data_IF_427107685535
#
_entry.id   IF_427107685535
#
_cell.length_a   1.000
_cell.length_b   1.000
_cell.length_c   1.000
_cell.angle_alpha   90.00
_cell.angle_beta   90.00
_cell.angle_gamma   90.00
#
_symmetry.space_group_name_H-M   'P 1'
#
loop_
_entity.id
_entity.type
_entity.pdbx_description
1 polymer ?
#
# COMPACT_ATOMS: atom_id res chain seq x y z
N UNK A 1 6.34 -0.44 21.80
CA UNK A 1 6.22 0.67 20.79
C UNK A 1 5.04 0.08 19.49
N UNK A 2 4.57 1.24 19.99
CA UNK A 2 3.41 0.81 18.95
C UNK A 2 2.90 2.15 17.72
N UNK A 3 3.11 1.81 16.84
CA UNK A 3 2.61 2.52 15.62
C UNK A 3 1.37 2.56 15.21
N UNK A 4 0.70 3.58 14.93
CA UNK A 4 -1.04 3.99 14.41
C UNK A 4 -0.64 5.17 13.28
N UNK A 5 -1.44 4.84 12.24
CA UNK A 5 -1.37 5.09 10.77
C UNK A 5 -3.36 5.97 10.75
N UNK A 6 -3.11 7.78 10.76
CA UNK A 6 -4.79 7.71 10.90
C UNK A 6 -5.48 7.69 9.64
N UNK A 7 -6.24 7.67 9.24
CA UNK A 7 -7.06 7.85 7.95
C UNK A 7 -7.23 6.43 6.76
N UNK A 8 -8.18 6.97 6.42
CA UNK A 8 -8.54 5.83 4.65
C UNK A 8 -8.13 6.47 3.85
N UNK A 9 -7.61 5.80 2.96
CA UNK A 9 -6.81 6.51 1.56
C UNK A 9 -7.23 7.56 0.24
N UNK A 10 -7.37 8.17 0.51
CA UNK A 10 -7.58 8.81 -1.08
C UNK A 10 -6.74 9.56 -1.43
N UNK A 11 -5.74 9.48 -2.70
CA UNK A 11 -4.82 10.48 -2.74
C UNK A 11 -5.82 11.25 -3.67
N UNK A 12 -6.73 11.96 -3.67
CA UNK A 12 -7.19 12.73 -4.32
C UNK A 12 -8.17 13.82 -3.44
N UNK A 13 -8.28 13.35 -1.79
CA UNK A 13 -8.83 14.03 -1.06
C UNK A 13 -7.65 15.18 -0.30
N UNK A 14 -8.08 16.37 -0.23
CA UNK A 14 -7.56 17.90 -0.24
C UNK A 14 -6.05 17.49 0.66
N UNK A 15 -6.16 16.43 1.63
CA UNK A 15 -4.95 16.08 2.44
C UNK A 15 -4.50 14.82 2.22
N UNK A 16 -3.38 14.77 1.50
CA UNK A 16 -2.34 13.91 0.86
C UNK A 16 -1.43 13.59 1.50
N UNK A 17 -1.29 13.26 3.18
CA UNK A 17 -0.98 12.86 4.37
C UNK A 17 -1.30 12.35 5.21
N UNK A 18 -0.26 10.84 5.24
CA UNK A 18 -0.40 10.13 6.60
C UNK A 18 0.07 10.57 8.16
N UNK A 19 -0.45 10.22 8.98
CA UNK A 19 -0.11 10.69 10.28
C UNK A 19 0.16 9.81 10.83
N UNK A 20 1.71 9.27 11.72
CA UNK A 20 2.53 8.17 12.46
C UNK A 20 2.21 8.54 13.75
N UNK A 21 1.71 8.20 15.03
CA UNK A 21 1.56 7.59 16.31
C UNK A 21 2.45 6.71 16.99
N UNK A 22 3.29 7.57 18.05
CA UNK A 22 4.46 6.75 18.69
C UNK A 22 3.45 6.49 20.09
N UNK A 23 2.96 5.40 20.53
CA UNK A 23 2.90 5.33 22.35
C UNK A 23 3.59 6.24 22.46
N UNK A 24 2.84 6.67 24.06
CA UNK A 24 3.44 7.27 24.96
C UNK A 24 4.30 6.48 25.76
N UNK A 25 5.58 7.51 26.02
CA UNK A 25 7.39 7.00 27.05
C UNK A 25 8.23 6.43 26.25
N UNK A 26 7.57 6.86 24.86
CA UNK A 26 8.39 6.92 23.71
C UNK A 26 9.33 7.82 23.19
N UNK A 27 9.28 8.93 24.04
CA UNK A 27 9.37 10.03 23.36
C UNK A 27 10.88 10.18 22.20
N UNK A 28 12.13 9.27 23.04
CA UNK A 28 13.23 9.24 22.48
C UNK A 28 12.99 8.31 20.83
N UNK A 29 12.08 7.96 20.44
CA UNK A 29 11.67 7.23 19.42
C UNK A 29 12.38 7.93 17.80
N UNK A 30 13.28 7.57 17.02
CA UNK A 30 12.90 8.12 15.29
C UNK A 30 12.15 7.68 14.84
N UNK A 31 11.34 8.46 13.74
CA UNK A 31 10.38 8.07 12.74
C UNK A 31 10.88 8.33 11.88
N UNK A 32 10.86 7.17 10.61
CA UNK A 32 11.12 7.68 9.47
C UNK A 32 10.15 7.24 8.43
N UNK A 33 9.47 7.85 7.15
CA UNK A 33 8.76 7.45 6.23
C UNK A 33 9.60 6.92 5.65
N UNK A 34 8.74 6.32 4.71
CA UNK A 34 8.85 4.91 3.90
C UNK A 34 8.17 4.56 2.77
N UNK A 35 8.68 4.12 1.69
CA UNK A 35 7.29 3.62 0.03
C UNK A 35 8.18 2.01 1.01
N UNK A 36 6.95 1.08 0.73
CA UNK A 36 7.12 -0.25 1.10
C UNK A 36 6.83 -0.82 -0.34
N UNK A 37 6.58 -0.39 -1.06
CA UNK A 37 6.63 -1.36 -2.91
C UNK A 37 6.92 -0.10 -3.62
N UNK A 38 7.46 -0.58 -4.68
CA UNK A 38 7.31 0.04 -6.08
C UNK A 38 6.21 -0.49 -6.53
N UNK A 39 4.84 0.36 -7.27
CA UNK A 39 3.96 0.05 -7.47
C UNK A 39 3.43 0.41 -8.73
N UNK A 40 4.29 0.99 -9.52
CA UNK A 40 4.12 1.81 -10.86
C UNK A 40 5.65 1.49 -11.38
N UNK A 41 5.79 1.31 -12.86
CA UNK A 41 6.92 0.55 -13.26
C UNK A 41 8.17 1.83 -13.22
N UNK A 42 9.02 0.81 -13.04
CA UNK A 42 10.05 1.11 -12.76
C UNK A 42 11.26 1.62 -13.74
N UNK A 43 10.81 1.50 -14.99
CA UNK A 43 11.21 1.84 -15.83
C UNK A 43 11.40 3.57 -16.27
N UNK A 44 10.84 4.63 -15.14
CA UNK A 44 10.54 5.69 -15.36
C UNK A 44 11.25 6.34 -13.84
N UNK A 45 12.39 6.93 -13.53
CA UNK A 45 12.96 6.79 -12.35
C UNK A 45 11.87 7.69 -11.70
N UNK A 46 11.35 8.72 -11.69
CA UNK A 46 10.41 9.74 -11.19
C UNK A 46 8.95 8.75 -10.82
N UNK A 47 8.54 7.62 -11.28
CA UNK A 47 6.85 7.08 -10.94
C UNK A 47 7.03 6.43 -9.34
N UNK A 48 8.15 6.40 -8.60
CA UNK A 48 7.24 5.66 -7.86
C UNK A 48 8.67 6.36 -6.15
N UNK A 49 8.95 7.93 -6.24
CA UNK A 49 9.75 8.42 -4.96
C UNK A 49 9.65 8.08 -3.53
N UNK A 50 10.61 7.93 -3.36
CA UNK A 50 10.26 7.20 -1.57
C UNK A 50 9.29 8.61 -0.79
N UNK A 51 8.70 8.48 0.11
CA UNK A 51 8.06 9.67 0.50
C UNK A 51 9.13 11.10 1.39
N UNK A 52 8.55 12.22 1.35
CA UNK A 52 9.82 12.87 2.27
C UNK A 52 9.92 12.83 3.69
N UNK A 53 10.80 13.05 4.29
CA UNK A 53 11.12 12.83 5.58
C UNK A 53 9.48 13.22 6.37
N UNK A 54 9.53 12.49 7.62
CA UNK A 54 8.11 13.36 8.48
C UNK A 54 8.26 14.14 9.85
N UNK A 55 7.41 15.31 9.46
CA UNK A 55 7.71 16.20 10.23
C UNK A 55 7.34 15.91 11.43
N UNK A 56 7.92 16.05 12.62
CA UNK A 56 7.27 16.25 14.21
C UNK A 56 5.98 16.98 14.43
N UNK A 57 4.96 17.04 14.51
CA UNK A 57 4.00 18.11 14.83
C UNK A 57 4.13 17.52 16.48
N UNK A 58 4.01 18.64 17.32
CA UNK A 58 3.75 19.08 19.05
C UNK A 58 2.29 19.12 18.95
N UNK A 59 1.85 18.64 20.35
CA UNK A 59 0.75 19.35 20.57
C UNK A 59 0.18 18.06 22.04
N UNK A 60 -1.04 17.97 22.02
CA UNK A 60 -1.85 16.89 22.97
C UNK A 60 -1.42 15.38 22.74
N UNK A 61 -1.76 15.00 21.37
CA UNK A 61 -0.58 14.48 21.04
C UNK A 61 0.31 14.27 19.42
N UNK A 62 1.15 14.15 20.57
CA UNK A 62 2.58 14.19 19.42
C UNK A 62 2.75 13.05 18.30
N UNK A 63 2.63 13.53 16.61
CA UNK A 63 2.96 12.83 15.95
C UNK A 63 3.96 13.34 14.45
N UNK A 64 3.59 11.91 13.88
CA UNK A 64 4.70 12.48 12.79
C UNK A 64 4.04 12.35 11.07
N UNK A 65 3.82 13.80 10.83
CA UNK A 65 3.07 14.34 9.46
C UNK A 65 3.92 13.74 8.58
N UNK A 66 3.61 13.12 7.49
CA UNK A 66 3.93 12.89 6.09
C UNK A 66 3.20 13.63 4.59
N UNK A 67 3.74 14.45 3.94
CA UNK A 67 2.73 15.01 3.10
C UNK A 67 3.21 14.24 2.04
N UNK A 68 2.65 13.64 1.08
CA UNK A 68 3.36 12.84 -0.15
C UNK A 68 3.18 13.96 -1.23
N UNK A 69 3.99 14.12 -2.44
CA UNK A 69 4.01 14.84 -3.09
C UNK A 69 2.87 13.93 -4.63
N UNK A 70 2.14 15.03 -5.12
CA UNK A 70 1.03 14.12 -5.96
C UNK A 70 1.51 14.79 -7.61
N UNK A 71 2.72 15.25 -7.48
CA UNK A 71 3.23 15.40 -9.14
C UNK A 71 3.40 14.07 -9.73
N UNK A 72 2.89 14.34 -10.81
CA UNK A 72 2.54 12.43 -11.42
C UNK A 72 1.75 11.27 -10.97
N UNK A 73 0.97 11.69 -10.04
CA UNK A 73 0.63 10.54 -9.28
C UNK A 73 1.21 9.94 -8.43
N UNK A 74 2.56 10.28 -7.66
CA UNK A 74 3.68 10.46 -6.68
C UNK A 74 2.67 9.52 -5.45
N UNK A 75 1.91 10.23 -4.65
CA UNK A 75 1.01 10.01 -3.70
C UNK A 75 0.76 8.53 -4.25
N UNK A 76 0.12 8.10 -5.00
CA UNK A 76 0.04 6.75 -4.85
C UNK A 76 1.24 5.49 -4.72
N UNK A 77 0.33 4.34 -3.86
CA UNK A 77 0.89 3.66 -3.48
C UNK A 77 1.05 3.09 -2.02
N UNK A 78 2.04 2.12 -1.94
CA UNK A 78 2.02 2.01 0.00
C UNK A 78 2.98 2.48 0.39
N UNK A 79 2.43 2.96 1.47
CA UNK A 79 3.37 4.08 2.68
C UNK A 79 3.81 3.05 3.76
N UNK A 80 4.44 3.77 4.68
CA UNK A 80 4.66 3.73 6.06
C UNK A 80 5.83 4.35 6.59
N UNK A 81 5.47 4.07 7.76
CA UNK A 81 5.95 4.88 9.21
C UNK A 81 6.82 3.88 9.84
N UNK A 82 8.44 3.80 10.08
CA UNK A 82 9.26 2.80 11.00
C UNK A 82 9.47 3.76 11.96
N UNK A 83 9.31 3.50 13.38
CA UNK A 83 9.85 4.15 14.55
C UNK A 83 11.42 3.25 15.08
N UNK A 84 11.85 3.81 15.66
CA UNK A 84 12.98 2.97 15.66
C UNK A 84 13.58 3.68 17.16
N UNK A 85 14.10 2.70 18.37
CA UNK A 85 14.30 3.27 19.06
C UNK A 85 15.77 1.99 20.30
N UNK A 86 16.29 3.00 20.53
CA UNK A 86 17.73 2.28 21.42
C UNK A 86 16.97 1.31 22.20
N UNK A 87 17.55 -0.29 22.34
CA UNK A 87 17.27 -1.38 23.37
C UNK A 87 16.05 -1.71 22.62
N UNK A 88 15.32 -1.16 21.93
CA UNK A 88 13.50 -2.12 21.41
C UNK A 88 13.67 -2.54 20.03
N UNK A 89 12.87 -3.34 20.07
CA UNK A 89 12.36 -3.82 18.45
C UNK A 89 11.65 -2.63 17.74
N UNK A 90 11.96 -2.44 16.25
CA UNK A 90 11.30 -1.79 15.36
C UNK A 90 9.84 -1.89 14.95
N UNK A 91 9.37 -0.46 14.84
CA UNK A 91 8.01 -1.02 14.97
C UNK A 91 7.06 -0.13 13.81
N UNK A 92 6.71 -1.24 12.21
CA UNK A 92 6.25 -0.67 11.25
C UNK A 92 4.64 -0.49 11.14
N UNK A 93 4.29 0.31 10.53
CA UNK A 93 2.71 0.17 9.62
C UNK A 93 2.98 0.76 8.38
N UNK A 94 1.88 0.29 7.43
CA UNK A 94 1.57 0.51 6.16
C UNK A 94 0.36 0.88 5.77
N UNK A 95 0.01 1.92 4.76
CA UNK A 95 -1.45 1.92 4.33
C UNK A 95 -0.97 1.98 2.92
N UNK A 96 -2.52 1.86 2.13
CA UNK A 96 -2.48 2.13 1.10
C UNK A 96 -2.67 2.88 0.75
N UNK A 97 -2.55 4.07 -0.46
CA UNK A 97 -2.82 5.60 -1.09
C UNK A 97 -3.50 5.46 -2.42
N UNK A 98 -4.68 4.75 -2.52
CA UNK A 98 -5.15 4.75 -3.79
C UNK A 98 -6.14 5.55 -4.63
N UNK A 99 -6.17 6.63 -6.01
CA UNK A 99 -7.08 7.45 -6.59
C UNK A 99 -8.31 7.38 -6.41
N UNK A 100 -9.04 8.16 -6.44
CA UNK A 100 -10.69 7.83 -6.63
C UNK A 100 -11.25 7.61 -7.89
N UNK A 101 -10.25 7.57 -8.55
CA UNK A 101 -10.51 6.99 -10.38
C UNK A 101 -9.80 6.01 -10.49
N UNK A 102 -9.19 5.29 -9.54
CA UNK A 102 -8.45 4.07 -9.46
C UNK A 102 -9.98 2.74 -10.77
N UNK A 103 -8.80 2.10 -11.68
CA UNK A 103 -9.76 1.28 -12.40
C UNK A 103 -10.13 0.21 -11.54
N UNK A 104 -9.93 -0.46 -10.78
CA UNK A 104 -9.94 -1.41 -9.60
C UNK A 104 -9.99 -0.61 -7.67
N UNK A 105 -10.76 -1.49 -7.42
CA UNK A 105 -10.76 -1.39 -5.73
C UNK A 105 -10.71 -3.16 -5.80
N UNK A 106 -10.51 -3.40 -4.10
CA UNK A 106 -10.26 -4.24 -3.44
C UNK A 106 -12.27 -4.98 -3.06
N UNK A 107 -12.38 -5.85 -4.09
CA UNK A 107 -14.01 -6.20 -3.75
C UNK A 107 -14.31 -6.07 -2.77
N UNK A 108 -13.92 -6.31 -1.79
CA UNK A 108 -14.57 -6.47 0.27
C UNK A 108 -14.37 -4.82 0.95
N UNK A 109 -13.84 -3.78 0.14
CA UNK A 109 -13.94 -2.60 0.26
C UNK A 109 -12.56 -2.51 1.11
N UNK A 110 -11.63 -3.43 1.56
CA UNK A 110 -10.49 -3.46 2.56
C UNK A 110 -9.11 -3.36 1.86
N UNK A 111 -8.33 -2.34 2.27
CA UNK A 111 -7.24 -2.39 1.94
C UNK A 111 -6.33 -3.52 2.08
N UNK A 112 -6.47 -4.01 3.22
CA UNK A 112 -5.19 -5.43 3.70
C UNK A 112 -6.66 -6.80 4.40
N UNK A 113 -5.77 -7.94 3.87
CA UNK A 113 -6.68 -9.27 4.37
C UNK A 113 -5.70 -9.68 5.38
N UNK A 114 -5.82 -10.40 6.23
CA UNK A 114 -5.24 -11.21 7.05
C UNK A 114 -5.59 -12.93 7.06
N UNK A 115 -4.47 -13.57 7.13
CA UNK A 115 -4.60 -15.14 7.01
C UNK A 115 -3.74 -15.73 7.94
N UNK A 116 -3.74 -17.00 8.18
CA UNK A 116 -3.05 -17.80 8.70
C UNK A 116 -2.15 -18.46 8.09
N UNK A 117 -1.19 -18.89 8.29
CA UNK A 117 -0.66 -19.88 7.85
C UNK A 117 -1.21 -21.18 7.34
N UNK A 118 -0.79 -21.97 6.30
CA UNK A 118 -1.86 -23.25 5.39
C UNK A 118 -2.93 -22.90 5.41
N UNK A 119 -3.59 -21.79 5.46
CA UNK A 119 -4.98 -21.27 5.16
C UNK A 119 -4.80 -21.82 3.81
N UNK A 120 -6.21 -22.28 2.95
CA UNK A 120 -6.44 -22.58 1.83
C UNK A 120 -7.41 -22.15 0.88
N UNK A 121 -7.19 -22.07 -0.40
CA UNK A 121 -8.42 -21.13 -1.20
C UNK A 121 -8.96 -19.82 -0.84
N UNK A 122 -7.19 -19.03 -0.80
CA UNK A 122 -6.96 -17.61 -0.26
C UNK A 122 -7.73 -17.02 -1.55
N UNK A 123 -8.05 -16.14 -2.24
CA UNK A 123 -8.55 -15.29 -3.04
C UNK A 123 -8.57 -13.75 -2.46
N UNK A 124 -7.67 -12.92 -2.77
CA UNK A 124 -7.40 -11.39 -3.48
C UNK A 124 -8.26 -11.43 -4.89
N UNK A 125 -9.46 -10.28 -4.65
CA UNK A 125 -10.35 -10.05 -5.06
C UNK A 125 -10.60 -8.65 -5.57
N UNK A 126 -10.80 -8.48 -6.51
CA UNK A 126 -11.33 -7.01 -7.36
C UNK A 126 -12.27 -6.40 -7.78
N UNK A 127 -12.59 -5.75 -7.67
CA UNK A 127 -13.72 -4.61 -8.77
C UNK A 127 -13.68 -3.96 -9.52
N UNK A 128 -13.76 -4.18 -11.16
CA UNK A 128 -13.56 -3.21 -11.72
C UNK A 128 -15.10 -2.09 -11.54
N UNK A 129 -13.69 -0.92 -12.03
CA UNK A 129 -14.68 0.75 -11.38
C UNK A 129 -14.51 1.05 -13.25
N UNK A 130 -16.31 1.47 -13.89
CA UNK A 130 -16.34 2.35 -14.73
C UNK A 130 -16.09 1.46 -16.00
N UNK A 131 -16.20 1.43 -17.23
CA UNK A 131 -16.55 0.88 -18.37
C UNK A 131 -15.93 -0.51 -18.49
N UNK A 132 -16.18 -1.25 -19.13
CA UNK A 132 -15.94 -2.48 -20.02
C UNK A 132 -14.91 -1.97 -21.14
N UNK A 133 -13.92 -1.87 -20.59
CA UNK A 133 -12.35 -2.20 -22.02
C UNK A 133 -11.84 -3.47 -21.59
N UNK A 134 -11.92 -4.24 -22.73
CA UNK A 134 -11.95 -5.36 -22.96
C UNK A 134 -10.27 -5.81 -23.87
N UNK A 135 -9.96 -4.24 -23.85
CA UNK A 135 -8.54 -4.24 -25.07
C UNK A 135 -7.32 -4.05 -23.91
N UNK A 136 -7.77 -4.25 -22.71
CA UNK A 136 -6.51 -3.97 -21.49
C UNK A 136 -7.13 -4.57 -20.26
N UNK A 137 -6.73 -6.35 -20.59
CA UNK A 137 -7.60 -7.09 -19.80
C UNK A 137 -6.35 -6.51 -18.12
N UNK A 138 -7.06 -7.15 -17.17
CA UNK A 138 -6.56 -7.01 -15.52
C UNK A 138 -5.23 -8.07 -15.72
N UNK A 139 -4.16 -7.31 -15.16
CA UNK A 139 -2.66 -7.86 -14.74
C UNK A 139 -2.99 -7.17 -13.32
N UNK A 140 -1.50 -8.73 -12.88
CA UNK A 140 -1.48 -8.77 -11.58
C UNK A 140 0.09 -8.40 -11.59
N UNK A 141 0.13 -8.08 -9.90
CA UNK A 141 1.92 -7.64 -9.25
C UNK A 141 1.47 -8.54 -7.74
N UNK A 142 2.96 -8.97 -7.71
CA UNK A 142 3.30 -9.31 -6.07
C UNK A 142 4.63 -8.58 -5.86
N UNK A 143 4.58 -7.60 -4.90
CA UNK A 143 5.60 -6.77 -4.69
C UNK A 143 6.58 -6.47 -5.83
N UNK A 144 6.02 -5.54 -6.96
CA UNK A 144 6.78 -4.77 -7.81
C UNK A 144 6.83 -5.93 -9.23
N UNK A 145 6.67 -7.17 -8.65
CA UNK A 145 6.90 -8.80 -9.85
C UNK A 145 5.63 -8.89 -10.12
N UNK A 146 5.50 -8.56 -11.68
CA UNK A 146 4.37 -8.80 -12.68
C UNK A 146 4.08 -10.53 -12.83
N UNK A 147 3.10 -11.14 -12.18
CA UNK A 147 2.29 -12.18 -12.97
C UNK A 147 1.77 -12.59 -14.43
N UNK A 148 2.67 -12.95 -15.08
CA UNK A 148 2.18 -12.64 -16.60
C UNK A 148 0.86 -13.63 -16.53
N UNK A 149 0.75 -14.31 -16.04
CA UNK A 149 -0.16 -15.77 -16.29
C UNK A 149 -1.81 -15.25 -15.31
N UNK A 150 -1.72 -14.03 -15.54
CA UNK A 150 -3.13 -13.74 -14.40
C UNK A 150 -3.44 -12.37 -14.79
N UNK A 151 -5.02 -13.04 -15.93
CA UNK A 151 -5.76 -12.04 -16.48
C UNK A 151 -7.20 -11.66 -15.81
N UNK A 152 -7.30 -12.47 -14.88
CA UNK A 152 -8.79 -12.54 -14.13
C UNK A 152 -8.82 -11.35 -13.17
N UNK A 153 -9.81 -10.90 -12.57
CA UNK A 153 -9.81 -9.98 -11.41
C UNK A 153 -9.96 -11.02 -10.01
N UNK A 154 -9.55 -12.02 -9.84
CA UNK A 154 -9.48 -12.93 -8.59
C UNK A 154 -8.17 -13.46 -8.91
N UNK A 155 -6.75 -12.92 -7.80
CA UNK A 155 -5.87 -13.66 -7.38
C UNK A 155 -6.01 -14.71 -6.38
N UNK A 156 -5.94 -16.10 -7.06
CA UNK A 156 -6.20 -16.89 -6.27
C UNK A 156 -4.67 -17.63 -5.47
N UNK A 157 -4.24 -18.21 -4.77
CA UNK A 157 -3.28 -18.32 -4.00
C UNK A 157 -3.88 -20.16 -4.14
N UNK A 158 -2.92 -20.98 -5.07
CA UNK A 158 -3.43 -22.49 -5.28
C UNK A 158 -3.15 -23.50 -4.16
N UNK A 159 -1.87 -22.75 -3.44
CA UNK A 159 -1.33 -23.86 -2.24
C UNK A 159 -1.87 -23.39 -0.95
N UNK A 160 -1.93 -23.90 0.15
CA UNK A 160 -1.87 -23.09 1.32
C UNK A 160 -0.43 -21.88 1.65
N UNK A 161 -1.17 -21.15 2.36
CA UNK A 161 -0.86 -19.84 2.39
C UNK A 161 0.62 -19.95 3.43
N UNK A 162 1.42 -19.33 2.89
CA UNK A 162 3.53 -19.27 2.95
C UNK A 162 3.58 -17.82 3.63
N UNK A 163 4.70 -17.88 4.18
CA UNK A 163 4.98 -16.70 5.06
C UNK A 163 5.47 -15.70 3.41
N UNK A 164 6.00 -16.54 2.70
CA UNK A 164 6.29 -15.72 1.47
C UNK A 164 5.16 -15.02 0.84
N UNK A 165 3.82 -15.24 0.82
CA UNK A 165 2.42 -14.55 0.53
C UNK A 165 2.39 -13.70 0.95
N UNK A 166 2.71 -13.17 2.11
CA UNK A 166 2.62 -12.06 2.73
C UNK A 166 3.15 -10.64 2.21
N UNK A 167 2.53 -9.80 1.28
CA UNK A 167 3.04 -9.00 0.06
C UNK A 167 2.08 -7.81 -0.01
N UNK A 168 2.06 -7.08 -1.06
CA UNK A 168 1.34 -6.21 -1.71
C UNK A 168 1.12 -6.40 -3.28
N UNK A 169 -0.33 -7.08 -3.03
CA UNK A 169 -0.87 -7.17 -4.19
C UNK A 169 -1.72 -6.21 -5.07
N UNK A 170 -1.39 -5.82 -6.30
CA UNK A 170 -1.53 -4.52 -7.37
C UNK A 170 -2.34 -5.85 -8.39
N UNK A 171 -3.72 -5.11 -8.79
CA UNK A 171 -4.42 -5.40 -10.12
C UNK A 171 -4.52 -3.94 -10.75
N UNK A 172 -3.76 -3.87 -12.12
CA UNK A 172 -3.44 -2.63 -13.30
C UNK A 172 -4.32 -3.47 -14.45
N UNK A 173 -4.68 -2.15 -15.51
CA UNK A 173 -5.64 -2.61 -16.28
C UNK A 173 -4.09 -2.75 -17.74
N UNK A 174 -4.11 -3.98 -18.25
CA UNK A 174 -2.52 -4.18 -19.22
C UNK A 174 -2.08 -2.67 -20.11
N UNK A 175 -0.84 -2.47 -19.67
CA UNK A 175 -0.04 -1.55 -20.35
C UNK A 175 -0.42 0.12 -19.92
N UNK A 176 -1.40 0.13 -18.65
CA UNK A 176 -1.72 1.25 -18.44
C UNK A 176 -0.81 1.39 -16.81
N UNK A 177 -0.08 0.53 -16.83
CA UNK A 177 0.73 0.46 -15.17
C UNK A 177 1.30 1.86 -14.76
N UNK A 178 1.09 2.83 -15.57
CA UNK A 178 1.89 3.83 -15.25
C UNK A 178 1.01 4.68 -14.87
N UNK A 179 0.16 4.99 -15.06
CA UNK A 179 -1.31 5.80 -14.69
C UNK A 179 -1.68 5.90 -13.27
N UNK A 180 -1.26 5.32 -12.34
CA UNK A 180 -1.53 5.05 -10.81
C UNK A 180 -2.85 4.68 -10.76
N UNK A 181 -3.59 4.02 -11.30
CA UNK A 181 -4.94 3.59 -11.50
C UNK A 181 -4.95 2.25 -10.55
N UNK A 182 -4.40 1.55 -10.12
CA UNK A 182 -4.17 0.09 -10.06
C UNK A 182 -5.77 0.16 -8.34
N UNK A 183 -6.25 -0.90 -8.37
CA UNK A 183 -6.19 -1.77 -6.48
C UNK A 183 -5.24 -2.41 -6.55
N UNK A 184 -5.11 -1.95 -4.91
CA UNK A 184 -3.84 -2.91 -4.34
C UNK A 184 -4.52 -3.14 -2.65
N UNK A 185 -4.37 -4.66 -2.63
CA UNK A 185 -4.73 -4.75 -1.27
C UNK A 185 -3.42 -5.49 -0.52
N UNK A 186 -2.74 -5.69 0.70
CA UNK A 186 -2.09 -6.14 1.22
C UNK A 186 -2.67 -7.35 1.93
N UNK A 187 -1.62 -8.36 1.36
CA UNK A 187 -1.95 -9.60 2.02
C UNK A 187 -0.65 -9.64 3.61
N UNK A 188 -1.43 -9.85 4.73
CA UNK A 188 -0.91 -10.31 6.17
C UNK A 188 -1.17 -11.66 6.38
N UNK A 189 0.36 -12.34 6.68
CA UNK A 189 0.42 -13.68 6.78
C UNK A 189 0.50 -14.03 8.40
N UNK A 190 0.38 -14.68 9.58
CA UNK A 190 0.11 -14.79 10.68
C UNK A 190 0.05 -16.27 10.85
#
# INVERSE_FOLDING_TARGET
MTMLLKGHFNSEERNKEYQCYVSDGHEGATVESFRAVNTRNTRRPNLNPDPPDPIKTLGTYPHWKVTLDNYSNNDFGVFGCRARQHGRRNTEVTGVFMRSNAHFTPHDGLFSKTVALGDRDVQIRMTKIGRNDESHPPRWLKDNVVDPSRHSLIYRIAHGIQSDDDAVYGCFRGGLRDQAMHGIQILIVR
#
